data_IF_699921001658
#
_entry.id   IF_699921001658
#
_cell.length_a   1.000
_cell.length_b   1.000
_cell.length_c   1.000
_cell.angle_alpha   90.00
_cell.angle_beta   90.00
_cell.angle_gamma   90.00
#
_symmetry.space_group_name_H-M   'P 1'
#
loop_
_entity.id
_entity.type
_entity.pdbx_description
1 polymer ?
#
# COMPACT_ATOMS: atom_id res chain seq x y z
N UNK A 1 29.98 1.52 11.82
CA UNK A 1 28.83 2.58 11.54
C UNK A 1 27.59 2.07 10.22
N UNK A 2 28.09 1.25 9.80
CA UNK A 2 26.97 0.41 8.83
C UNK A 2 25.89 0.02 9.60
N UNK A 3 26.31 -0.84 10.76
CA UNK A 3 24.72 -1.78 11.92
C UNK A 3 24.27 -1.13 12.65
N UNK A 4 24.68 0.02 12.55
CA UNK A 4 23.75 1.28 13.55
C UNK A 4 22.75 1.74 12.35
N UNK A 5 23.34 1.98 11.77
CA UNK A 5 22.31 2.52 10.13
C UNK A 5 21.26 1.51 9.94
N UNK A 6 21.79 0.28 9.81
CA UNK A 6 20.87 -0.85 9.90
C UNK A 6 19.53 -1.14 10.94
N UNK A 7 19.66 -0.12 12.08
CA UNK A 7 18.70 0.14 12.97
C UNK A 7 17.92 1.43 12.79
N UNK A 8 17.88 2.45 11.92
CA UNK A 8 17.54 3.35 11.72
C UNK A 8 16.26 3.71 10.63
N UNK A 9 16.36 2.51 10.07
CA UNK A 9 15.34 2.94 8.97
C UNK A 9 14.22 2.45 8.95
N UNK A 10 13.86 3.97 8.80
CA UNK A 10 12.14 4.27 9.39
C UNK A 10 11.35 4.18 8.37
N UNK A 11 10.05 3.46 7.66
CA UNK A 11 8.97 3.75 6.77
C UNK A 11 7.97 4.29 6.77
N UNK A 12 6.89 4.59 6.07
CA UNK A 12 5.80 4.89 6.64
C UNK A 12 4.64 3.89 5.95
N UNK A 13 4.26 3.50 6.65
CA UNK A 13 2.88 2.58 6.67
C UNK A 13 1.98 2.81 5.89
N UNK A 14 1.61 2.08 4.91
CA UNK A 14 0.82 2.26 3.47
C UNK A 14 -0.60 2.36 4.02
N UNK A 15 -1.45 2.01 4.69
CA UNK A 15 -2.18 2.04 5.15
C UNK A 15 -2.78 2.62 6.11
N UNK A 16 -1.59 3.63 6.91
CA UNK A 16 -2.18 4.50 7.49
C UNK A 16 -1.69 5.54 7.72
N UNK A 17 -0.27 5.76 7.66
CA UNK A 17 0.60 6.60 7.16
C UNK A 17 1.95 6.82 8.39
N UNK A 18 1.74 5.54 9.68
CA UNK A 18 2.21 5.96 11.09
C UNK A 18 3.56 5.70 10.36
N UNK A 19 4.57 6.14 10.76
CA UNK A 19 6.19 6.44 11.03
C UNK A 19 6.26 4.16 11.76
N UNK A 20 7.10 3.64 11.31
CA UNK A 20 7.63 2.37 11.95
C UNK A 20 8.94 1.79 11.59
N UNK A 21 9.58 1.00 12.11
CA UNK A 21 11.31 0.21 12.23
C UNK A 21 10.86 -0.44 11.15
N UNK A 22 11.55 -0.50 10.06
CA UNK A 22 12.15 -1.31 9.20
C UNK A 22 12.16 -2.49 9.64
N UNK A 23 13.58 -2.19 10.33
CA UNK A 23 14.06 -3.94 11.17
C UNK A 23 13.44 -3.53 12.52
N UNK A 24 13.94 -5.34 12.62
CA UNK A 24 12.99 -5.59 14.22
C UNK A 24 11.41 -5.89 14.16
N UNK A 25 10.55 -5.36 13.30
CA UNK A 25 9.56 -5.21 12.72
C UNK A 25 8.91 -6.53 11.95
N UNK A 26 8.27 -7.35 12.43
CA UNK A 26 7.88 -8.76 11.58
C UNK A 26 6.64 -7.92 10.81
N UNK A 27 5.92 -6.73 11.12
CA UNK A 27 4.65 -6.42 10.34
C UNK A 27 4.99 -5.60 9.09
N UNK A 28 6.23 -5.22 8.71
CA UNK A 28 7.18 -4.42 7.88
C UNK A 28 6.44 -5.15 6.24
N UNK A 29 5.83 -3.86 5.58
CA UNK A 29 6.48 -2.37 6.12
C UNK A 29 4.89 -2.02 6.63
N UNK A 30 3.59 -2.22 6.93
CA UNK A 30 3.06 -1.99 8.21
C UNK A 30 3.68 -1.85 9.28
N UNK A 31 2.49 -0.67 10.63
CA UNK A 31 2.78 -0.71 11.83
C UNK A 31 2.42 -1.43 12.50
N UNK A 32 1.39 -2.45 12.19
CA UNK A 32 0.92 -3.75 12.68
C UNK A 32 0.18 -4.96 12.25
N UNK A 33 -0.23 -5.67 12.84
CA UNK A 33 -0.81 -6.96 12.26
C UNK A 33 -2.33 -6.33 11.58
N UNK A 34 -3.06 -5.53 11.94
CA UNK A 34 -4.53 -5.08 11.58
C UNK A 34 -4.19 -3.93 10.34
N UNK A 35 -3.33 -3.36 10.35
CA UNK A 35 -2.79 -2.86 8.94
C UNK A 35 -2.31 -3.56 7.72
N UNK A 36 -1.58 -4.21 8.39
CA UNK A 36 -1.84 -5.75 7.17
C UNK A 36 -2.82 -6.25 6.67
N UNK A 37 -3.66 -6.67 7.79
CA UNK A 37 -4.94 -7.13 7.27
C UNK A 37 -5.88 -6.19 6.51
N UNK A 38 -5.90 -5.52 7.01
CA UNK A 38 -6.59 -4.04 6.04
C UNK A 38 -6.51 -3.70 4.46
N UNK A 39 -5.17 -3.72 4.16
CA UNK A 39 -4.53 -3.63 3.35
C UNK A 39 -4.82 -5.23 1.89
N UNK A 40 -4.87 -6.44 3.00
CA UNK A 40 -5.01 -7.79 2.21
C UNK A 40 -6.84 -7.18 1.76
N UNK A 41 -7.26 -6.57 2.82
CA UNK A 41 -9.09 -6.45 2.68
C UNK A 41 -9.25 -5.81 1.64
N UNK A 42 -8.37 -4.54 1.26
CA UNK A 42 -8.79 -3.58 0.19
C UNK A 42 -8.24 -4.48 -0.92
N UNK A 43 -7.34 -5.25 -0.67
CA UNK A 43 -7.14 -5.49 -1.92
C UNK A 43 -7.88 -6.82 -2.72
N UNK A 44 -8.61 -7.93 -1.57
CA UNK A 44 -9.52 -8.69 -2.04
C UNK A 44 -10.80 -7.51 -2.33
N UNK A 45 -11.64 -6.66 -2.00
CA UNK A 45 -12.55 -5.69 -2.38
C UNK A 45 -12.42 -4.91 -3.49
N UNK A 46 -11.06 -5.15 -4.33
CA UNK A 46 -10.69 -4.29 -5.62
C UNK A 46 -10.75 -2.92 -5.45
N UNK A 47 -10.39 -2.49 -4.27
CA UNK A 47 -10.71 -0.98 -4.03
C UNK A 47 -9.15 -0.45 -4.70
N UNK A 48 -7.98 -1.17 -4.44
CA UNK A 48 -6.74 -0.43 -5.47
C UNK A 48 -7.27 -0.57 -6.71
N UNK A 49 -7.69 0.68 -7.33
CA UNK A 49 -7.10 0.85 -9.38
C UNK A 49 -6.11 1.68 -9.42
N UNK A 50 -5.79 1.46 -10.79
CA UNK A 50 -4.50 2.07 -11.67
C UNK A 50 -5.79 2.81 -12.78
N UNK A 51 -5.81 3.97 -12.92
CA UNK A 51 -6.80 4.60 -13.87
C UNK A 51 -5.87 4.42 -15.26
N UNK A 52 -6.81 3.70 -16.25
CA UNK A 52 -6.72 3.59 -17.59
C UNK A 52 -6.29 4.96 -18.44
N UNK A 53 -5.71 5.03 -19.32
CA UNK A 53 -6.43 6.11 -20.42
C UNK A 53 -7.25 6.27 -20.56
N UNK A 54 -7.95 7.22 -21.05
CA UNK A 54 -9.53 7.65 -21.74
C UNK A 54 -9.37 6.42 -22.51
N UNK A 55 -10.53 5.61 -22.38
CA UNK A 55 -11.39 4.69 -23.50
C UNK A 55 -11.66 5.63 -24.80
N UNK A 56 -11.40 5.76 -26.20
CA UNK A 56 -11.80 6.16 -27.52
C UNK A 56 -12.97 5.40 -27.47
N UNK A 57 -14.19 5.66 -26.86
CA UNK A 57 -15.44 4.90 -26.75
C UNK A 57 -16.64 6.41 -26.66
N UNK A 58 -16.78 7.20 -27.18
CA UNK A 58 -18.18 7.86 -27.12
C UNK A 58 -18.53 7.67 -28.77
N UNK A 59 -19.76 6.88 -28.63
CA UNK A 59 -20.92 7.22 -29.64
C UNK A 59 -21.24 6.15 -30.88
N UNK A 60 -21.52 5.33 -30.34
CA UNK A 60 -22.55 4.33 -31.46
C UNK A 60 -22.79 2.74 -30.95
N UNK A 61 -24.56 2.53 -30.74
CA UNK A 61 -25.70 1.84 -30.67
C UNK A 61 -26.78 2.20 -29.69
N UNK A 62 -27.64 3.11 -31.05
CA UNK A 62 -28.98 3.09 -31.17
C UNK A 62 -28.97 1.87 -31.98
N UNK A 63 -29.78 0.95 -31.35
CA UNK A 63 -31.06 0.67 -32.27
C UNK A 63 -32.47 -0.03 -31.63
#
# INVERSE_FOLDING_TARGET
MAEAKKRLMAVRCPSCGKKTSYYGNPQRPFCSERCRNLDLGAWADESYRIPGPPTLVDEETGN
#
